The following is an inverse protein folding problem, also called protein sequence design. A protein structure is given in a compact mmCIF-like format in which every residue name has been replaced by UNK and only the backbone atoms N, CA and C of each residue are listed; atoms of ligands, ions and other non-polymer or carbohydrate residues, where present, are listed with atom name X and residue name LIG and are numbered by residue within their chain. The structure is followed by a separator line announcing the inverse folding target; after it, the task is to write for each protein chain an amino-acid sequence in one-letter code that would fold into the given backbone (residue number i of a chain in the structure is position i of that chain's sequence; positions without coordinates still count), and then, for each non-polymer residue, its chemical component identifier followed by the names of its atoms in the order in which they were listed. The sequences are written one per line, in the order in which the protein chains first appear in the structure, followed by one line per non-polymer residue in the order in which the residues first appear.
data_IF_299236593008
#
_entry.id   IF_299236593008
#
_cell.length_a   1.000
_cell.length_b   1.000
_cell.length_c   1.000
_cell.angle_alpha   90.00
_cell.angle_beta   90.00
_cell.angle_gamma   90.00
#
_symmetry.space_group_name_H-M   'P 1'
#
loop_
_entity.id
_entity.type
_entity.pdbx_description
1 polymer ?
#
# COMPACT_ATOMS: atom_id res chain seq x y z
N UNK A 1 -1.37 13.48 15.94
CA UNK A 1 -1.30 13.24 14.45
C UNK A 1 -1.46 14.22 13.61
N UNK A 2 -0.90 14.63 12.80
CA UNK A 2 -1.20 15.69 11.90
C UNK A 2 -2.34 14.81 10.97
N UNK A 3 -3.19 14.96 10.65
CA UNK A 3 -4.13 15.02 9.39
C UNK A 3 -3.76 15.55 8.40
N UNK A 4 -3.67 16.95 8.64
CA UNK A 4 -3.06 17.85 7.38
C UNK A 4 -1.49 17.55 7.42
N UNK A 5 -1.09 17.39 8.07
CA UNK A 5 0.61 17.26 8.19
C UNK A 5 0.83 16.11 6.87
N UNK A 6 -0.17 15.09 6.86
CA UNK A 6 0.00 14.10 6.48
C UNK A 6 -0.95 14.32 4.96
N UNK A 7 -2.03 14.78 4.50
CA UNK A 7 -2.18 15.14 3.54
C UNK A 7 -1.66 16.40 3.01
N UNK A 8 -0.87 16.97 3.26
CA UNK A 8 0.05 18.15 2.70
C UNK A 8 0.89 17.25 2.20
N UNK A 9 1.89 16.65 2.68
CA UNK A 9 2.44 15.66 2.45
C UNK A 9 2.33 14.97 0.95
N UNK A 10 1.01 14.19 1.04
CA UNK A 10 0.86 13.23 -0.13
C UNK A 10 0.60 14.05 -1.09
N UNK A 11 -0.10 15.68 -1.08
CA UNK A 11 -0.09 15.97 -2.04
C UNK A 11 1.13 16.86 -2.87
N UNK A 12 2.29 17.31 -1.80
CA UNK A 12 3.38 17.35 -2.34
C UNK A 12 3.99 16.12 -3.33
N UNK A 13 4.06 14.89 -2.80
CA UNK A 13 4.46 13.98 -3.22
C UNK A 13 4.15 13.72 -4.57
N UNK A 14 2.61 13.95 -4.58
CA UNK A 14 1.94 14.00 -5.55
C UNK A 14 2.48 14.45 -7.12
N UNK A 15 2.87 15.91 -6.71
CA UNK A 15 3.43 17.01 -7.35
C UNK A 15 4.63 16.36 -7.99
N UNK A 16 5.52 16.30 -7.39
CA UNK A 16 6.53 15.66 -7.15
C UNK A 16 6.32 14.48 -8.75
N UNK A 17 5.96 13.82 -8.37
CA UNK A 17 5.49 12.51 -9.28
C UNK A 17 5.33 13.43 -10.76
N UNK A 18 4.29 14.00 -10.84
CA UNK A 18 3.76 14.65 -11.64
C UNK A 18 4.76 15.24 -12.75
N UNK A 19 5.45 16.23 -11.71
CA UNK A 19 6.24 16.67 -12.56
C UNK A 19 7.89 16.26 -13.33
N UNK A 20 8.10 14.72 -13.03
CA UNK A 20 9.04 13.68 -13.13
C UNK A 20 8.85 13.55 -14.17
N UNK A 21 7.75 13.02 -14.82
CA UNK A 21 7.52 12.96 -16.22
C UNK A 21 6.21 12.55 -16.21
N UNK A 22 5.82 13.53 -15.77
CA UNK A 22 4.59 14.30 -16.30
C UNK A 22 3.44 14.11 -17.05
N UNK A 23 3.62 13.01 -17.72
CA UNK A 23 2.43 12.94 -18.33
C UNK A 23 2.13 11.98 -18.46
N UNK A 24 2.66 10.96 -18.36
CA UNK A 24 2.43 9.79 -18.89
C UNK A 24 1.66 8.87 -17.98
N UNK A 25 1.87 9.15 -17.04
CA UNK A 25 1.62 7.96 -15.58
C UNK A 25 0.14 8.67 -14.88
N UNK A 26 -1.27 8.11 -15.42
CA UNK A 26 -2.01 8.30 -14.88
C UNK A 26 -1.93 7.78 -12.93
N UNK A 27 -2.02 8.13 -12.04
CA UNK A 27 -1.42 7.57 -10.87
C UNK A 27 -2.74 7.46 -10.23
N UNK A 28 -3.37 6.85 -9.48
CA UNK A 28 -4.27 6.52 -8.40
C UNK A 28 -4.18 6.17 -6.97
N UNK A 29 -4.71 7.09 -6.21
CA UNK A 29 -4.93 7.03 -4.55
C UNK A 29 -5.53 5.38 -4.50
N UNK A 30 -5.03 4.64 -3.71
CA UNK A 30 -5.37 3.17 -3.40
C UNK A 30 -5.23 3.32 -1.68
N UNK A 31 -6.10 2.12 -1.58
CA UNK A 31 -5.40 1.82 0.07
C UNK A 31 -5.72 -0.12 0.53
N UNK A 32 -4.59 -0.25 0.12
CA UNK A 32 -4.61 -1.97 0.51
C UNK A 32 -4.63 -2.72 1.92
N UNK A 33 -5.74 -3.04 2.24
CA UNK A 33 -6.06 -4.28 3.18
C UNK A 33 -5.76 -5.18 3.31
N UNK A 34 -4.56 -5.58 4.50
CA UNK A 34 -3.95 -6.99 4.77
C UNK A 34 -4.20 -7.58 5.57
N UNK A 35 -4.53 -8.52 5.80
CA UNK A 35 -4.76 -9.53 6.94
C UNK A 35 -3.61 -10.48 7.04
N UNK A 36 -3.13 -11.03 7.89
CA UNK A 36 -1.45 -11.95 7.57
C UNK A 36 -2.25 -12.50 8.86
N UNK A 37 -2.56 -13.98 8.53
CA UNK A 37 -2.65 -15.10 9.64
C UNK A 37 -1.40 -16.20 9.77
N UNK A 38 -0.46 -15.92 9.10
CA UNK A 38 0.75 -16.76 9.40
C UNK A 38 2.18 -16.20 9.43
N UNK A 39 2.43 -16.36 10.53
CA UNK A 39 3.76 -15.50 11.34
C UNK A 39 5.03 -15.34 9.73
N UNK A 40 5.28 -16.59 9.59
CA UNK A 40 5.73 -16.76 8.39
C UNK A 40 5.85 -15.68 7.32
N UNK A 41 4.47 -15.81 7.27
CA UNK A 41 4.37 -14.82 5.61
C UNK A 41 4.78 -13.09 5.85
N UNK A 42 4.95 -12.86 6.99
CA UNK A 42 5.05 -11.61 7.18
C UNK A 42 6.54 -11.11 6.41
N UNK A 43 7.38 -12.15 6.32
CA UNK A 43 9.11 -11.37 5.68
C UNK A 43 8.74 -11.27 3.98
N UNK A 44 7.96 -12.75 3.77
CA UNK A 44 7.39 -12.51 2.05
C UNK A 44 6.69 -11.38 1.70
N UNK A 45 6.05 -10.99 2.94
CA UNK A 45 5.02 -9.62 2.96
C UNK A 45 6.03 -8.38 2.67
N UNK A 46 6.67 -8.46 3.78
CA UNK A 46 7.92 -7.00 3.76
C UNK A 46 8.81 -6.78 2.57
N UNK A 47 8.77 -8.20 1.92
CA UNK A 47 9.77 -7.99 0.18
C UNK A 47 9.18 -7.13 -0.90
N UNK A 48 8.04 -8.10 -0.62
CA UNK A 48 6.88 -7.54 -1.91
C UNK A 48 6.84 -5.76 -1.88
N UNK A 49 6.43 -5.55 0.13
CA UNK A 49 6.07 -3.93 -0.10
C UNK A 49 7.19 -3.27 -0.21
N UNK A 50 8.14 -3.88 -0.23
CA UNK A 50 9.60 -2.75 -0.20
C UNK A 50 10.09 -3.08 -1.94
N UNK A 51 9.77 -4.17 -2.37
CA UNK A 51 9.60 -3.72 -3.79
C UNK A 51 9.06 -2.36 -4.50
N UNK A 52 8.25 -2.64 -3.64
CA UNK A 52 6.55 -1.34 -4.59
C UNK A 52 7.22 0.28 -3.40
N UNK A 53 8.24 0.18 -2.74
CA UNK A 53 8.34 1.46 -1.68
C UNK A 53 8.13 2.65 -2.29
N UNK A 54 8.52 2.71 -3.36
CA UNK A 54 8.34 4.07 -4.23
C UNK A 54 6.99 4.38 -4.40
N UNK A 55 6.14 3.69 -4.30
CA UNK A 55 4.42 4.17 -4.86
C UNK A 55 3.93 4.28 -3.34
N UNK A 56 4.20 3.49 -2.50
CA UNK A 56 3.84 3.62 -1.02
C UNK A 56 4.20 4.87 -0.31
N UNK A 57 2.60 5.44 -0.03
CA UNK A 57 2.71 6.68 0.98
C UNK A 57 2.61 7.14 2.24
N UNK A 58 1.89 5.50 2.74
CA UNK A 58 2.49 5.23 4.33
C UNK A 58 1.42 3.47 4.68
N UNK A 59 2.50 3.46 5.47
CA UNK A 59 1.88 2.00 5.94
C UNK A 59 1.24 2.11 7.69
N UNK A 60 0.42 1.17 7.83
CA UNK A 60 -0.03 1.07 9.46
C UNK A 60 0.03 -0.17 9.34
N UNK A 61 0.52 -0.76 10.53
CA UNK A 61 -0.05 -2.18 10.88
C UNK A 61 -0.37 -2.45 12.53
N UNK A 62 -0.82 -3.34 12.97
CA UNK A 62 -1.42 -3.84 14.23
C UNK A 62 -1.41 -4.64 14.22
N UNK A 63 -0.62 -5.80 15.33
CA UNK A 63 -0.66 -6.54 15.64
C UNK A 63 -1.66 -7.55 16.62
N UNK A 64 -2.42 -8.05 16.36
CA UNK A 64 -3.66 -8.47 16.96
C UNK A 64 -2.97 -9.96 17.70
N UNK A 65 -3.14 -9.78 18.74
CA UNK A 65 -2.43 -11.05 19.62
C UNK A 65 -3.61 -12.35 20.13
N UNK A 66 -4.34 -11.56 20.61
CA UNK A 66 -5.87 -12.93 20.78
C UNK A 66 -6.44 -13.37 19.57
N UNK A 67 -6.12 -13.10 18.50
CA UNK A 67 -6.00 -14.11 17.39
C UNK A 67 -5.10 -14.50 16.16
N UNK A 68 -4.03 -13.77 17.14
CA UNK A 68 -2.64 -14.39 16.02
C UNK A 68 -2.68 -13.77 14.46
N UNK A 69 -3.27 -12.50 14.69
CA UNK A 69 -3.37 -11.95 13.27
C UNK A 69 -2.60 -10.94 13.46
N UNK A 70 -2.09 -10.15 11.78
CA UNK A 70 -1.70 -8.69 11.58
C UNK A 70 -2.75 -8.14 10.74
N UNK A 71 -2.86 -7.09 11.28
CA UNK A 71 -3.84 -6.20 10.40
C UNK A 71 -2.59 -5.03 9.66
N UNK A 72 -2.95 -4.81 8.36
CA UNK A 72 -1.80 -3.78 8.25
C UNK A 72 -2.57 -3.33 6.91
N UNK A 73 -2.77 -1.80 7.26
CA UNK A 73 -3.13 -1.13 5.82
C UNK A 73 -1.98 -0.36 5.01
N UNK A 74 -2.14 -0.39 3.69
CA UNK A 74 -0.79 0.47 2.76
C UNK A 74 -1.49 1.01 2.00
N UNK A 75 -1.10 2.42 1.98
CA UNK A 75 -1.84 3.66 0.93
C UNK A 75 -1.10 3.94 0.25
N UNK A 76 -1.03 3.77 -1.28
CA UNK A 76 -0.41 3.61 -2.59
C UNK A 76 -0.36 5.17 -3.52
N UNK A 77 0.16 5.50 -4.11
CA UNK A 77 -0.06 6.29 -5.19
C UNK A 77 -0.01 5.62 -6.12
N UNK A 78 -0.01 4.82 -7.06
CA UNK A 78 0.49 4.71 -8.23
C UNK A 78 -0.32 4.45 -9.15
N UNK A 79 0.25 3.99 -10.68
CA UNK A 79 -0.68 3.59 -11.92
C UNK A 79 -1.58 2.29 -11.67
N UNK A 80 -2.47 2.41 -12.05
CA UNK A 80 -3.71 1.07 -11.76
C UNK A 80 -2.87 -0.49 -11.92
N UNK A 81 -2.28 -0.62 -13.06
CA UNK A 81 -1.55 -1.87 -13.31
C UNK A 81 -0.70 -1.98 -12.58
N UNK A 82 0.06 -1.43 -11.78
CA UNK A 82 1.17 -1.26 -10.75
C UNK A 82 0.35 -2.18 -9.69
N UNK A 83 -1.08 -1.06 -8.97
CA UNK A 83 -1.36 -1.70 -8.17
C UNK A 83 -2.04 -2.77 -8.09
N UNK A 84 -2.45 -3.42 -9.07
CA UNK A 84 -3.38 -4.80 -9.43
C UNK A 84 -2.25 -5.69 -8.85
N UNK A 85 -0.97 -5.57 -9.58
CA UNK A 85 0.33 -6.70 -9.53
C UNK A 85 0.67 -6.71 -8.29
N UNK A 86 0.25 -5.17 -7.55
CA UNK A 86 0.87 -5.29 -5.86
C UNK A 86 -0.35 -5.87 -4.96
N UNK A 87 -1.72 -5.67 -5.13
CA UNK A 87 -2.29 -6.39 -4.49
C UNK A 87 -2.13 -8.46 -5.02
N UNK A 88 -2.37 -8.56 -6.54
CA UNK A 88 -2.14 -9.83 -6.52
C UNK A 88 -0.86 -11.03 -5.99
N UNK A 89 0.17 -10.03 -6.17
CA UNK A 89 1.14 -10.97 -5.39
C UNK A 89 1.16 -10.64 -3.85
N UNK A 90 0.23 -9.71 -3.23
CA UNK A 90 0.26 -9.66 -2.14
C UNK A 90 -1.30 -10.81 -1.05
N UNK A 91 -1.87 -11.42 -2.06
CA UNK A 91 -2.66 -12.03 -2.09
C UNK A 91 -2.28 -13.22 -2.43
N UNK A 92 -1.06 -13.60 -3.12
CA UNK A 92 -0.76 -14.83 -3.61
C UNK A 92 0.10 -15.40 -2.38
N UNK A 93 0.08 -15.02 -1.05
CA UNK A 93 0.87 -15.50 -0.17
C UNK A 93 0.26 -16.12 0.67
N UNK A 94 0.42 -17.65 0.83
CA UNK A 94 0.20 -18.34 1.62
C UNK A 94 -0.25 -17.77 3.31
N UNK A 95 -1.70 -17.90 3.71
CA UNK A 95 -1.78 -16.98 4.79
C UNK A 95 -2.24 -15.34 5.20
N UNK A 96 -2.42 -14.69 4.11
CA UNK A 96 -2.43 -13.45 3.64
C UNK A 96 -3.45 -13.10 2.53
N UNK A 97 -4.06 -12.34 3.32
CA UNK A 97 -5.73 -12.09 2.76
C UNK A 97 -5.80 -10.29 2.25
N UNK A 98 -5.34 -9.92 1.09
CA UNK A 98 -5.44 -8.49 0.69
C UNK A 98 -6.81 -7.90 -0.20
N UNK A 99 -6.67 -7.04 0.35
CA UNK A 99 -8.01 -6.20 -0.50
C UNK A 99 -7.17 -4.99 -0.89
N UNK A 100 -8.04 -4.60 -2.08
CA UNK A 100 -7.96 -2.66 -2.81
C UNK A 100 -8.71 -2.25 -2.46
N UNK A 101 -8.52 -0.72 -1.73
CA UNK A 101 -9.71 0.24 -2.24
C UNK A 101 -9.63 1.17 -3.02
N UNK A 102 -9.97 1.45 -4.28
CA UNK A 102 -9.22 2.73 -4.97
C UNK A 102 -10.27 3.40 -4.78
N UNK A 103 -9.54 5.39 -4.69
CA UNK A 103 -10.01 6.32 -4.38
C UNK A 103 -10.78 6.93 -6.08
N UNK A 104 -11.88 7.47 -5.56
CA UNK A 104 -12.87 7.87 -6.91
C UNK A 104 -12.30 8.86 -7.47
N UNK A 105 -11.31 9.81 -7.36
CA UNK A 105 -11.06 10.56 -7.93
C UNK A 105 -10.17 10.55 -8.94
#
# INVERSE_FOLDING_TARGET
MDFYACCQYVSRLFVIIWKGDGILMETRVAMIGIIVEKSDAAEKLNGILHEYSQYIIGRMGIPYEKKSVSIISVAVDAPPDVISAMSGKLGAIDGVTAKTIYSKL
#
